data_IF_711813473829
#
_entry.id   IF_711813473829
#
_cell.length_a   1.000
_cell.length_b   1.000
_cell.length_c   1.000
_cell.angle_alpha   90.00
_cell.angle_beta   90.00
_cell.angle_gamma   90.00
#
_symmetry.space_group_name_H-M   'P 1'
#
loop_
_entity.id
_entity.type
_entity.pdbx_description
1 polymer ?
#
# COMPACT_ATOMS: atom_id res chain seq x y z
N UNK A 1 -15.55 14.09 54.72
CA UNK A 1 -14.07 13.58 54.12
C UNK A 1 -14.24 13.45 52.37
N UNK A 2 -13.15 14.80 52.48
CA UNK A 2 -13.14 14.65 50.68
C UNK A 2 -12.75 13.45 50.14
N UNK A 3 -12.97 12.47 49.37
CA UNK A 3 -12.50 11.82 48.96
C UNK A 3 -10.72 12.52 47.71
N UNK A 4 -9.82 11.80 48.66
CA UNK A 4 -8.44 12.31 47.82
C UNK A 4 -8.18 11.98 46.68
N UNK A 5 -7.86 13.01 45.42
CA UNK A 5 -7.97 12.40 44.62
C UNK A 5 -7.01 11.39 44.42
N UNK A 6 -7.40 9.87 43.88
CA UNK A 6 -5.94 9.08 43.91
C UNK A 6 -5.16 9.03 42.85
N UNK A 7 -4.11 9.48 43.17
CA UNK A 7 -2.65 9.61 42.52
C UNK A 7 -2.50 8.33 40.90
N UNK A 8 -2.41 8.91 40.18
CA UNK A 8 -2.55 7.81 39.28
C UNK A 8 -3.64 7.72 38.38
N UNK A 9 -4.51 8.03 39.01
CA UNK A 9 -5.86 8.05 38.03
C UNK A 9 -6.34 9.55 36.84
N UNK A 10 -6.23 9.00 35.95
CA UNK A 10 -6.31 9.41 34.94
C UNK A 10 -7.62 9.27 33.69
N UNK A 11 -8.49 10.09 33.52
CA UNK A 11 -9.54 9.88 32.34
C UNK A 11 -9.13 10.80 31.41
N UNK A 12 -9.56 10.30 29.68
CA UNK A 12 -8.79 10.68 28.75
C UNK A 12 -10.16 10.76 27.78
N UNK A 13 -10.47 11.66 26.97
CA UNK A 13 -11.70 12.02 26.07
C UNK A 13 -10.75 12.49 24.91
N UNK A 14 -10.69 11.75 23.51
CA UNK A 14 -10.05 12.14 22.45
C UNK A 14 -11.18 13.00 21.64
N UNK A 15 -10.83 13.82 20.89
CA UNK A 15 -11.68 14.56 20.04
C UNK A 15 -11.81 13.54 18.36
N UNK A 16 -12.62 13.43 18.63
CA UNK A 16 -12.65 12.81 16.76
C UNK A 16 -12.60 13.49 15.39
N UNK A 17 -12.96 14.83 15.75
CA UNK A 17 -12.89 15.79 14.67
C UNK A 17 -11.23 16.17 14.62
N UNK A 18 -10.43 16.18 15.59
CA UNK A 18 -8.86 15.98 15.39
C UNK A 18 -8.64 15.11 14.70
N UNK A 19 -7.71 15.44 13.66
CA UNK A 19 -7.11 14.19 13.00
C UNK A 19 -5.84 13.73 13.65
N UNK A 20 -5.38 14.33 14.18
CA UNK A 20 -4.25 13.68 15.23
C UNK A 20 -4.72 12.45 16.10
N UNK A 21 -6.07 13.69 17.11
CA UNK A 21 -6.39 11.95 18.12
C UNK A 21 -7.63 11.24 17.56
N UNK A 22 -7.95 11.20 16.27
CA UNK A 22 -8.69 10.48 15.52
C UNK A 22 -7.59 9.35 15.19
N UNK A 23 -6.63 9.84 14.39
CA UNK A 23 -5.14 8.47 14.32
C UNK A 23 -4.67 8.00 16.12
N UNK A 24 -4.63 8.64 16.76
CA UNK A 24 -4.31 8.33 18.33
C UNK A 24 -5.36 7.00 18.79
N UNK A 25 -6.72 7.39 18.47
CA UNK A 25 -7.63 6.32 19.15
C UNK A 25 -7.24 4.98 18.22
N UNK A 26 -7.57 5.58 16.42
CA UNK A 26 -7.43 4.24 15.85
C UNK A 26 -5.68 3.41 16.29
N UNK A 27 -5.04 3.76 16.46
CA UNK A 27 -3.31 3.44 17.27
C UNK A 27 -3.97 2.52 18.45
N UNK A 28 -4.86 3.22 19.44
CA UNK A 28 -5.09 2.56 20.73
C UNK A 28 -6.51 1.74 20.52
N UNK A 29 -6.64 1.51 19.54
CA UNK A 29 -8.09 0.45 19.50
C UNK A 29 -7.66 -1.00 19.07
N UNK A 30 -6.81 -0.42 18.23
CA UNK A 30 -5.49 -1.81 17.82
C UNK A 30 -4.89 -2.27 18.86
N UNK A 31 -4.86 -1.73 20.26
CA UNK A 31 -4.06 -2.17 20.76
C UNK A 31 -4.87 -3.57 22.05
N UNK A 32 -4.26 -4.44 22.54
CA UNK A 32 -4.80 -5.73 23.19
C UNK A 32 -5.79 -5.03 24.02
N UNK A 33 -6.80 -5.69 24.75
CA UNK A 33 -7.68 -5.65 25.74
C UNK A 33 -7.16 -5.22 26.98
N UNK A 34 -7.11 -3.85 27.78
CA UNK A 34 -6.31 -3.29 28.89
C UNK A 34 -4.98 -2.69 28.71
N UNK A 35 -4.24 -3.15 27.44
CA UNK A 35 -2.92 -2.57 26.94
C UNK A 35 -3.17 -0.88 26.71
N UNK A 36 -3.99 -0.38 26.28
CA UNK A 36 -4.13 0.93 26.20
C UNK A 36 -3.21 1.99 27.01
N UNK A 37 -3.49 1.74 28.58
CA UNK A 37 -2.52 2.52 29.52
C UNK A 37 -0.91 2.50 29.25
N UNK A 38 -0.52 1.36 29.08
CA UNK A 38 0.51 0.76 28.93
C UNK A 38 1.10 1.29 27.79
N UNK A 39 0.24 1.66 26.57
CA UNK A 39 0.57 1.56 25.25
C UNK A 39 1.27 3.74 25.65
N UNK A 40 0.39 4.11 26.58
CA UNK A 40 0.14 5.59 26.31
C UNK A 40 1.31 6.30 27.65
N UNK A 41 1.60 5.14 28.14
CA UNK A 41 2.89 5.27 29.01
C UNK A 41 3.89 4.96 28.50
N UNK A 42 4.66 4.48 27.41
CA UNK A 42 5.31 3.81 26.99
C UNK A 42 5.56 5.07 25.61
N UNK A 43 4.56 5.75 24.83
CA UNK A 43 4.89 6.77 24.50
C UNK A 43 5.26 8.31 24.93
N UNK A 44 4.62 8.56 26.48
CA UNK A 44 4.89 9.34 27.06
C UNK A 44 6.17 9.54 27.17
N UNK A 45 7.24 8.01 27.74
CA UNK A 45 8.55 8.04 28.03
C UNK A 45 9.34 8.03 26.83
N UNK A 46 8.89 7.58 26.27
CA UNK A 46 9.43 7.76 25.05
C UNK A 46 10.09 8.89 24.28
N UNK A 47 8.87 9.88 24.36
CA UNK A 47 8.77 11.14 23.77
C UNK A 47 9.61 12.19 24.62
N UNK A 48 9.64 11.85 26.36
CA UNK A 48 10.66 12.56 26.82
C UNK A 48 11.46 12.20 27.04
N UNK A 49 12.41 10.94 26.93
CA UNK A 49 13.45 10.60 26.56
C UNK A 49 14.51 10.81 25.15
N UNK A 50 13.24 11.28 24.25
CA UNK A 50 14.20 11.35 22.79
C UNK A 50 13.83 12.76 21.79
N UNK A 51 13.25 13.51 22.80
CA UNK A 51 12.90 14.60 22.54
C UNK A 51 12.29 15.71 23.39
N UNK A 52 13.72 15.65 25.05
CA UNK A 52 13.04 16.40 26.01
C UNK A 52 13.42 17.86 25.97
N UNK A 53 14.45 17.94 25.05
CA UNK A 53 15.39 19.04 24.28
C UNK A 53 14.77 20.05 23.23
N UNK A 54 13.43 19.31 22.74
CA UNK A 54 12.86 19.61 21.45
C UNK A 54 11.41 19.84 22.18
N UNK A 55 10.82 20.92 22.11
CA UNK A 55 9.63 21.13 22.24
C UNK A 55 8.73 21.15 21.63
N UNK A 56 8.72 20.75 20.03
CA UNK A 56 7.79 20.57 18.88
C UNK A 56 8.58 19.36 17.72
N UNK A 57 8.93 18.31 18.45
CA UNK A 57 9.57 17.76 17.39
C UNK A 57 8.54 16.52 16.14
N UNK A 58 7.66 17.01 16.31
CA UNK A 58 6.26 16.49 15.35
C UNK A 58 6.09 17.29 13.89
N UNK A 59 6.71 19.00 14.59
CA UNK A 59 7.11 20.18 13.14
C UNK A 59 8.37 19.47 12.68
N UNK A 60 8.24 18.05 12.34
CA UNK A 60 9.72 17.55 11.08
C UNK A 60 8.89 18.18 9.91
N UNK A 61 9.39 19.40 9.72
CA UNK A 61 9.30 20.12 8.25
C UNK A 61 9.91 18.94 7.38
N UNK A 62 9.64 17.87 6.56
CA UNK A 62 9.86 17.03 5.74
C UNK A 62 11.24 18.02 5.60
N UNK A 63 12.51 17.03 5.64
CA UNK A 63 13.52 17.15 4.94
C UNK A 63 13.35 17.97 3.05
N UNK A 64 13.37 19.35 3.06
CA UNK A 64 13.62 20.04 1.85
C UNK A 64 14.15 19.18 0.98
N UNK A 65 13.15 18.25 -0.07
CA UNK A 65 13.95 17.74 -0.87
C UNK A 65 14.38 18.86 -1.96
N UNK A 66 15.58 19.05 -1.91
CA UNK A 66 16.58 19.34 -2.89
C UNK A 66 15.94 19.65 -4.39
N UNK A 67 15.72 20.85 -5.14
CA UNK A 67 15.29 20.49 -6.68
C UNK A 67 16.42 19.86 -7.16
N UNK A 68 17.43 19.88 -6.96
CA UNK A 68 19.16 18.90 -7.70
C UNK A 68 19.16 17.93 -7.49
N UNK A 69 18.40 17.43 -6.18
CA UNK A 69 18.16 15.97 -6.32
C UNK A 69 17.19 15.00 -6.92
N UNK A 70 15.63 16.04 -6.83
CA UNK A 70 14.83 15.75 -8.01
C UNK A 70 15.23 15.32 -9.36
N UNK A 71 15.89 16.67 -9.81
CA UNK A 71 16.68 16.42 -11.23
C UNK A 71 17.21 15.45 -11.28
N UNK A 72 18.48 14.91 -10.36
CA UNK A 72 19.39 14.29 -10.62
C UNK A 72 18.44 12.74 -10.86
N UNK A 73 17.78 12.22 -10.08
CA UNK A 73 16.93 11.00 -10.13
C UNK A 73 15.99 10.94 -11.71
N UNK A 74 15.41 12.26 -12.04
CA UNK A 74 14.77 12.56 -13.22
C UNK A 74 15.59 12.38 -14.42
N UNK A 75 16.57 12.95 -14.35
CA UNK A 75 17.81 12.47 -15.42
C UNK A 75 18.43 11.06 -15.55
N UNK A 76 18.55 10.36 -14.52
CA UNK A 76 19.22 9.12 -14.40
C UNK A 76 17.97 7.95 -14.88
N UNK A 77 16.64 8.41 -14.28
CA UNK A 77 15.62 7.94 -14.97
C UNK A 77 15.64 7.51 -16.57
N UNK A 78 15.35 9.04 -17.05
CA UNK A 78 15.53 9.39 -18.89
C UNK A 78 16.62 8.47 -19.30
N UNK A 79 17.93 8.24 -18.61
CA UNK A 79 18.74 8.00 -19.34
C UNK A 79 18.65 6.33 -18.91
N UNK A 80 17.89 5.73 -18.03
CA UNK A 80 18.16 4.39 -18.19
C UNK A 80 17.20 4.08 -19.31
N UNK A 81 15.51 4.70 -19.47
CA UNK A 81 14.92 4.23 -20.62
C UNK A 81 15.69 4.35 -22.05
N UNK A 82 16.11 5.10 -22.01
CA UNK A 82 16.79 4.95 -23.26
C UNK A 82 17.91 4.09 -23.56
N UNK A 83 18.86 3.52 -22.24
CA UNK A 83 19.54 2.24 -22.59
C UNK A 83 18.51 1.10 -22.81
N UNK A 84 17.20 1.05 -21.85
CA UNK A 84 16.82 0.01 -22.28
C UNK A 84 15.92 -0.40 -23.46
N UNK A 85 15.93 0.78 -24.24
CA UNK A 85 15.14 0.69 -25.85
C UNK A 85 16.16 1.04 -26.86
N UNK A 86 17.59 1.05 -26.08
CA UNK A 86 18.73 0.38 -27.65
C UNK A 86 18.91 -1.19 -27.63
N UNK A 87 17.86 -1.99 -28.06
CA UNK A 87 18.17 -3.48 -28.56
C UNK A 87 18.71 -3.01 -29.87
N UNK A 88 19.88 -3.54 -30.45
CA UNK A 88 20.49 -2.87 -31.75
C UNK A 88 19.65 -3.61 -32.42
N UNK A 89 19.19 -2.49 -33.35
CA UNK A 89 18.11 -2.64 -34.55
C UNK A 89 19.58 -2.98 -35.58
N UNK A 90 20.13 -4.25 -36.42
CA UNK A 90 20.85 -4.22 -37.30
C UNK A 90 20.55 -4.11 -38.77
N UNK A 91 20.73 -2.91 -39.40
CA UNK A 91 21.09 -2.20 -40.37
C UNK A 91 20.47 -2.84 -41.80
N UNK A 92 19.89 -1.86 -42.96
CA UNK A 92 19.28 -2.20 -44.20
C UNK A 92 19.63 -2.81 -45.02
N UNK A 93 18.12 -3.91 -45.84
CA UNK A 93 18.72 -4.29 -46.74
C UNK A 93 17.48 -4.63 -48.38
N UNK A 94 17.17 -3.77 -49.04
CA UNK A 94 17.08 -4.18 -50.12
C UNK A 94 15.41 -4.15 -50.67
N UNK A 95 14.47 -3.49 -50.93
CA UNK A 95 13.24 -4.21 -51.84
C UNK A 95 13.54 -5.21 -52.65
N UNK A 96 12.62 -6.01 -53.26
CA UNK A 96 12.12 -5.55 -54.77
C UNK A 96 10.48 -5.71 -54.35
N UNK A 97 9.71 -5.21 -55.43
CA UNK A 97 8.89 -5.34 -55.85
C UNK A 97 7.99 -7.04 -56.32
N UNK A 98 6.88 -7.05 -55.96
CA UNK A 98 6.03 -7.14 -57.21
C UNK A 98 4.98 -8.23 -56.52
N UNK A 99 3.60 -7.13 -56.34
CA UNK A 99 2.67 -7.69 -56.92
C UNK A 99 1.02 -8.88 -56.64
N UNK A 100 0.45 -8.17 -56.47
CA UNK A 100 -1.31 -8.68 -56.51
C UNK A 100 -1.91 -9.42 -54.99
N UNK A 101 -3.52 -8.52 -54.75
CA UNK A 101 -4.42 -9.71 -54.48
C UNK A 101 -4.68 -9.76 -53.09
N UNK A 102 -5.67 -8.64 -52.75
CA UNK A 102 -6.62 -9.28 -52.15
C UNK A 102 -6.78 -9.11 -50.54
N UNK A 103 -7.29 -8.20 -49.73
CA UNK A 103 -7.92 -8.34 -48.25
C UNK A 103 -9.33 -9.18 -48.90
N UNK A 104 -9.87 -9.98 -47.74
CA UNK A 104 -10.46 -9.76 -46.77
C UNK A 104 -10.12 -10.31 -45.08
N UNK A 105 -10.54 -9.81 -44.19
CA UNK A 105 -10.67 -10.26 -42.96
C UNK A 105 -11.18 -11.45 -42.97
N UNK A 106 -11.50 -12.60 -41.85
CA UNK A 106 -10.87 -12.16 -40.34
C UNK A 106 -10.53 -13.54 -39.61
N UNK A 107 -9.79 -13.85 -38.63
CA UNK A 107 -10.44 -14.75 -37.68
C UNK A 107 -9.33 -14.84 -36.89
N UNK A 108 -9.31 -14.82 -35.02
CA UNK A 108 -8.89 -15.15 -33.75
C UNK A 108 -7.41 -15.61 -33.79
N UNK A 109 -6.52 -15.38 -32.88
CA UNK A 109 -6.29 -16.24 -31.85
C UNK A 109 -5.70 -14.59 -31.11
N UNK A 110 -6.51 -15.43 -29.60
CA UNK A 110 -5.70 -14.36 -27.98
C UNK A 110 -4.56 -15.68 -28.02
N UNK A 111 -3.59 -15.22 -27.16
CA UNK A 111 -2.68 -16.12 -26.42
C UNK A 111 -2.92 -15.06 -24.41
N UNK A 112 -3.16 -15.85 -23.53
CA UNK A 112 -3.29 -16.31 -22.29
C UNK A 112 -2.52 -14.80 -21.51
N UNK A 113 -2.96 -14.39 -20.32
CA UNK A 113 -1.97 -13.89 -19.31
C UNK A 113 -1.33 -15.11 -18.55
N UNK A 114 0.23 -15.08 -18.70
CA UNK A 114 0.94 -16.07 -17.80
C UNK A 114 0.14 -15.74 -16.87
N UNK A 115 0.16 -17.36 -15.87
CA UNK A 115 0.16 -17.40 -14.22
C UNK A 115 1.13 -18.00 -13.74
N UNK A 116 2.02 -17.13 -13.48
CA UNK A 116 2.84 -18.03 -12.16
C UNK A 116 2.23 -19.08 -11.44
N UNK A 117 2.07 -19.99 -11.35
CA UNK A 117 2.14 -20.92 -10.39
C UNK A 117 3.40 -21.56 -9.83
N UNK A 118 3.44 -20.83 -8.39
CA UNK A 118 4.63 -21.00 -7.66
C UNK A 118 4.15 -22.26 -6.09
N UNK A 119 4.50 -23.28 -6.98
CA UNK A 119 4.34 -24.81 -6.00
C UNK A 119 4.26 -24.87 -4.54
N UNK A 120 3.56 -25.79 -3.84
CA UNK A 120 3.44 -26.34 -2.64
C UNK A 120 2.43 -26.15 -1.84
N UNK A 121 1.89 -26.24 -2.09
CA UNK A 121 0.60 -26.54 -0.40
C UNK A 121 -0.72 -26.62 -1.47
N UNK A 122 -1.21 -28.49 -1.08
CA UNK A 122 -2.76 -28.72 -1.20
C UNK A 122 -3.68 -27.62 -0.74
N UNK A 123 -4.26 -26.83 -1.08
CA UNK A 123 -5.17 -26.29 -0.33
C UNK A 123 -6.37 -26.87 -0.42
N UNK A 124 -6.23 -27.48 0.96
CA UNK A 124 -7.30 -28.28 1.90
C UNK A 124 -8.34 -26.81 1.74
N UNK A 125 -8.78 -26.52 0.94
CA UNK A 125 -9.96 -25.07 0.99
C UNK A 125 -11.08 -25.36 1.89
N UNK A 126 -11.08 -25.22 3.11
CA UNK A 126 -11.91 -25.23 4.41
C UNK A 126 -13.43 -25.26 3.69
N UNK A 127 -14.02 -26.43 4.15
CA UNK A 127 -15.58 -26.20 3.69
C UNK A 127 -15.92 -25.09 4.10
N UNK A 128 -15.73 -24.43 5.01
CA UNK A 128 -16.14 -23.22 5.56
C UNK A 128 -15.98 -21.89 4.07
N UNK A 129 -14.84 -21.95 3.69
CA UNK A 129 -15.11 -21.19 2.65
C UNK A 129 -15.29 -21.08 1.60
N UNK A 130 -15.40 -22.58 1.06
CA UNK A 130 -16.14 -22.95 -0.01
C UNK A 130 -17.75 -23.14 -0.04
N UNK A 131 -18.08 -22.95 1.31
CA UNK A 131 -19.64 -22.63 1.71
C UNK A 131 -19.69 -21.06 1.33
N UNK A 132 -19.14 -20.29 2.04
CA UNK A 132 -19.26 -19.24 1.61
C UNK A 132 -18.99 -18.46 0.59
N UNK A 133 -18.16 -18.82 -0.23
CA UNK A 133 -17.76 -18.38 -1.81
C UNK A 133 -19.77 -19.11 -2.62
N UNK A 134 -20.21 -20.10 -2.33
CA UNK A 134 -21.39 -20.67 -2.45
C UNK A 134 -22.64 -19.93 -2.46
N UNK A 135 -23.03 -19.70 -0.87
CA UNK A 135 -23.66 -18.50 -0.31
C UNK A 135 -23.65 -17.39 -1.12
N UNK A 136 -22.80 -16.41 -1.48
CA UNK A 136 -22.52 -15.58 -2.15
C UNK A 136 -23.05 -15.37 -3.79
N UNK A 137 -22.67 -16.39 -4.21
CA UNK A 137 -23.11 -16.95 -5.61
C UNK A 137 -24.62 -17.21 -5.72
N UNK A 138 -25.49 -17.63 -4.82
CA UNK A 138 -26.68 -18.20 -4.80
C UNK A 138 -27.40 -16.16 -4.49
N UNK A 139 -26.60 -15.89 -3.94
CA UNK A 139 -27.65 -14.57 -3.24
C UNK A 139 -27.52 -13.74 -4.66
N UNK A 140 -26.46 -13.22 -5.65
CA UNK A 140 -26.93 -12.97 -6.91
C UNK A 140 -27.19 -13.53 -7.86
N UNK A 141 -27.93 -15.25 -7.82
CA UNK A 141 -28.66 -15.82 -9.01
C UNK A 141 -30.00 -15.76 -8.80
N UNK A 142 -30.66 -14.87 -6.98
CA UNK A 142 -31.62 -14.94 -6.49
C UNK A 142 -32.15 -13.79 -6.44
N UNK A 143 -31.66 -12.80 -6.79
CA UNK A 143 -31.89 -11.60 -6.99
C UNK A 143 -32.29 -10.58 -8.33
N UNK A 144 -33.25 -11.57 -9.15
CA UNK A 144 -34.06 -11.25 -10.01
C UNK A 144 -35.50 -11.31 -10.34
#
# INVERSE_FOLDING_TARGET
>A
MAAKKERGRFSLRFNISDPIHLATVELLEKQPDHGKAQYIANAVVFYDTHFADDPQPLRAAAPAIDRAAIEAIVREILLQETRHSEKPAAAPAACPDAETTTAPVPQERTPEPEYVSELGEEPEADDAILGLISSTMEAFRQGR
#
